data_IF_463218974315
#
_entry.id   IF_463218974315
#
_cell.length_a   1.000
_cell.length_b   1.000
_cell.length_c   1.000
_cell.angle_alpha   90.00
_cell.angle_beta   90.00
_cell.angle_gamma   90.00
#
_symmetry.space_group_name_H-M   'P 1'
#
loop_
_entity.id
_entity.type
_entity.pdbx_description
1 polymer ?
#
# COMPACT_ATOMS: atom_id res chain seq x y z
N UNK A 1 -10.26 11.46 -6.75
CA UNK A 1 -9.47 10.34 -5.46
C UNK A 1 -10.52 9.91 -4.76
N UNK A 2 -10.73 8.26 -4.63
CA UNK A 2 -12.23 7.32 -3.54
C UNK A 2 -11.56 7.64 -2.25
N UNK A 3 -10.97 8.88 -1.57
CA UNK A 3 -10.08 8.38 -0.38
C UNK A 3 -11.09 8.56 0.70
N UNK A 4 -12.27 9.32 0.38
CA UNK A 4 -12.91 8.55 1.65
C UNK A 4 -14.00 7.30 1.65
N UNK A 5 -13.89 7.00 0.46
CA UNK A 5 -14.74 5.83 0.12
C UNK A 5 -13.73 4.48 0.70
N UNK A 6 -12.69 4.07 1.29
CA UNK A 6 -12.26 3.00 1.42
C UNK A 6 -12.06 3.34 2.73
N UNK A 7 -12.06 3.39 3.34
CA UNK A 7 -12.18 3.43 4.82
C UNK A 7 -10.21 3.22 5.64
N UNK A 8 -10.08 1.97 4.88
CA UNK A 8 -7.76 1.82 4.89
C UNK A 8 -7.34 2.77 4.03
N UNK A 9 -7.73 3.69 3.19
CA UNK A 9 -7.07 4.58 2.59
C UNK A 9 -7.38 6.00 3.31
N UNK A 10 -8.40 5.87 3.70
CA UNK A 10 -8.98 7.34 4.69
C UNK A 10 -7.97 7.23 5.74
N UNK A 11 -7.62 6.12 6.55
CA UNK A 11 -7.01 6.22 7.81
C UNK A 11 -5.41 6.63 7.91
N UNK A 12 -5.07 6.14 6.39
CA UNK A 12 -4.01 6.93 6.16
C UNK A 12 -3.86 7.77 5.82
N UNK A 13 -4.94 9.01 5.38
CA UNK A 13 -5.04 10.26 5.13
C UNK A 13 -5.15 10.59 6.69
N UNK A 14 -6.03 9.87 7.48
CA UNK A 14 -6.02 10.64 9.03
C UNK A 14 -4.78 10.60 9.61
N UNK A 15 -3.71 9.75 9.47
CA UNK A 15 -2.49 9.72 10.04
C UNK A 15 -1.71 10.41 9.64
N UNK A 16 -1.37 11.22 8.37
CA UNK A 16 -1.09 11.99 7.90
C UNK A 16 -1.23 13.04 8.04
N UNK A 17 -2.37 13.75 8.58
CA UNK A 17 -3.17 14.97 9.22
C UNK A 17 -2.87 14.84 10.22
N UNK A 18 -2.82 14.52 11.27
CA UNK A 18 -2.00 13.94 12.29
C UNK A 18 -0.47 14.27 12.42
N UNK A 19 0.27 13.61 11.81
CA UNK A 19 1.08 14.09 11.30
C UNK A 19 1.84 15.58 11.48
N UNK A 20 1.19 16.34 10.17
CA UNK A 20 1.18 17.51 9.93
C UNK A 20 0.65 18.26 11.33
N UNK A 21 -0.47 18.41 11.83
CA UNK A 21 -0.69 18.47 13.10
C UNK A 21 0.28 19.02 14.11
N UNK A 22 1.25 17.88 14.70
CA UNK A 22 2.56 17.60 14.85
C UNK A 22 3.20 18.43 14.30
N UNK A 23 4.21 18.51 13.18
CA UNK A 23 4.88 18.99 13.00
C UNK A 23 4.44 20.61 12.99
N UNK A 24 3.18 21.27 12.39
CA UNK A 24 2.26 22.44 12.60
C UNK A 24 2.88 23.05 13.96
N UNK A 25 2.58 22.55 14.91
CA UNK A 25 2.43 22.56 16.29
C UNK A 25 4.06 22.89 16.99
N UNK A 26 5.15 22.06 16.36
CA UNK A 26 6.24 22.08 17.13
C UNK A 26 7.44 23.22 16.31
N UNK A 27 6.31 23.90 14.62
CA UNK A 27 6.58 24.73 14.33
C UNK A 27 7.42 26.00 14.92
N UNK A 28 6.59 26.43 15.96
CA UNK A 28 6.76 27.47 16.96
C UNK A 28 8.19 27.80 17.29
N UNK A 29 8.64 26.54 17.66
CA UNK A 29 9.54 26.36 18.49
C UNK A 29 11.11 26.40 17.37
N UNK A 30 10.69 26.25 16.19
CA UNK A 30 11.83 25.93 14.75
C UNK A 30 11.91 28.00 14.30
N UNK A 31 13.03 27.76 14.77
CA UNK A 31 13.80 29.19 13.52
C UNK A 31 14.18 29.38 12.17
N UNK A 32 13.83 28.12 11.50
CA UNK A 32 14.27 27.82 10.30
C UNK A 32 13.18 26.67 9.88
N UNK A 33 12.56 27.81 8.34
CA UNK A 33 11.27 26.90 7.64
C UNK A 33 12.23 25.80 7.09
N UNK A 34 13.32 24.66 7.45
CA UNK A 34 13.75 23.83 6.33
C UNK A 34 14.11 22.50 7.86
N UNK A 35 12.94 22.47 8.23
CA UNK A 35 12.58 21.37 8.97
C UNK A 35 12.03 20.47 9.16
N UNK A 36 12.14 18.90 9.08
CA UNK A 36 11.36 17.81 8.63
C UNK A 36 10.44 17.31 10.02
N UNK A 37 9.17 16.67 10.08
CA UNK A 37 8.82 15.97 11.11
C UNK A 37 9.15 15.61 12.04
N UNK A 38 10.74 14.54 11.71
CA UNK A 38 11.30 14.16 12.40
C UNK A 38 12.09 15.29 13.63
N UNK A 39 12.90 16.11 13.20
CA UNK A 39 13.61 16.82 13.58
C UNK A 39 12.76 17.74 15.16
N UNK A 40 11.18 17.15 15.50
CA UNK A 40 10.80 17.79 16.68
C UNK A 40 10.53 16.91 17.85
N UNK A 41 10.71 17.65 18.21
CA UNK A 41 10.77 16.88 19.84
C UNK A 41 9.65 15.70 20.25
N UNK A 42 9.94 14.99 21.12
CA UNK A 42 8.98 14.17 20.94
C UNK A 42 8.27 13.16 19.50
N UNK A 43 8.83 13.64 18.73
CA UNK A 43 8.32 12.78 17.14
C UNK A 43 8.55 10.85 17.67
N UNK A 44 9.65 10.53 18.27
CA UNK A 44 9.59 9.25 18.63
C UNK A 44 8.46 8.70 19.36
N UNK A 45 8.23 9.23 20.48
CA UNK A 45 7.21 9.16 20.80
C UNK A 45 5.80 9.15 20.68
N UNK A 46 5.51 9.81 19.44
CA UNK A 46 4.29 10.16 19.13
C UNK A 46 4.58 8.77 17.51
N UNK A 47 6.05 8.61 17.16
CA UNK A 47 5.67 7.74 15.87
C UNK A 47 5.55 6.54 16.60
N UNK A 48 5.69 6.12 18.16
CA UNK A 48 5.01 4.71 18.52
C UNK A 48 3.67 4.58 18.81
N UNK A 49 2.61 5.66 18.46
CA UNK A 49 1.01 5.42 18.78
C UNK A 49 0.64 5.44 17.61
N UNK A 50 1.58 5.83 16.90
CA UNK A 50 1.32 5.82 14.90
C UNK A 50 1.83 5.01 13.95
N UNK A 51 1.94 3.63 14.32
CA UNK A 51 2.55 2.75 13.30
C UNK A 51 2.39 3.09 11.73
N UNK A 52 1.38 3.70 11.26
CA UNK A 52 1.52 4.23 9.91
C UNK A 52 1.99 4.93 8.98
N UNK A 53 3.07 6.19 10.57
CA UNK A 53 3.91 7.36 10.17
C UNK A 53 4.78 6.56 9.66
N UNK A 54 5.66 5.63 9.88
CA UNK A 54 6.89 4.77 9.57
C UNK A 54 6.51 4.16 7.84
N UNK A 55 5.38 4.11 7.37
CA UNK A 55 4.77 3.60 5.85
C UNK A 55 4.79 4.81 5.14
N UNK A 56 4.63 5.65 5.96
CA UNK A 56 3.84 7.46 5.08
C UNK A 56 5.37 7.90 5.14
N UNK A 57 6.20 7.85 5.88
CA UNK A 57 7.24 8.05 5.92
C UNK A 57 8.55 7.49 4.78
N UNK A 58 8.07 6.14 4.97
CA UNK A 58 8.87 5.30 3.80
C UNK A 58 8.50 5.69 2.27
N UNK A 59 7.12 5.95 2.02
CA UNK A 59 6.94 6.09 0.68
C UNK A 59 7.26 7.59 -0.01
N UNK A 60 7.20 8.59 1.22
CA UNK A 60 8.10 10.04 0.89
C UNK A 60 9.51 9.96 0.64
N UNK A 61 9.71 8.68 1.42
CA UNK A 61 11.58 8.72 1.12
C UNK A 61 11.75 7.98 -0.38
N UNK A 62 10.89 7.43 -0.63
CA UNK A 62 11.37 6.24 -1.88
C UNK A 62 10.86 7.11 -2.96
N UNK A 63 9.51 7.57 -3.01
CA UNK A 63 8.98 7.67 -3.93
C UNK A 63 9.16 9.61 -4.38
N UNK A 64 9.12 9.96 -3.74
CA UNK A 64 9.09 11.49 -3.71
C UNK A 64 7.80 12.09 -3.65
N UNK A 65 6.51 11.29 -3.24
CA UNK A 65 5.27 11.82 -3.18
C UNK A 65 5.12 12.42 -1.90
N UNK A 66 4.05 12.89 -1.75
CA UNK A 66 3.38 13.93 -0.82
C UNK A 66 2.26 14.01 -0.46
N UNK A 67 1.69 13.71 1.01
CA UNK A 67 0.28 13.31 1.06
C UNK A 67 -0.65 12.31 0.49
N UNK A 68 -1.52 12.18 1.03
CA UNK A 68 -1.66 10.34 0.91
C UNK A 68 -2.97 10.58 -0.10
N UNK A 69 -4.16 11.77 -0.05
CA UNK A 69 -5.39 11.81 -0.62
C UNK A 69 -5.31 12.99 -1.94
N UNK A 70 -4.00 13.91 -1.90
CA UNK A 70 -4.27 14.65 -2.50
C UNK A 70 -2.02 15.36 -2.15
N UNK A 71 -1.91 15.92 -3.41
CA UNK A 71 -0.63 16.85 -2.98
C UNK A 71 -0.55 17.36 -2.03
N UNK A 72 0.44 17.58 -1.31
CA UNK A 72 0.65 18.27 0.32
C UNK A 72 1.92 18.46 0.32
N UNK A 73 2.56 19.36 0.86
CA UNK A 73 3.76 19.78 1.36
C UNK A 73 4.39 18.51 2.12
N UNK A 74 5.59 18.35 1.31
CA UNK A 74 6.38 17.04 2.39
C UNK A 74 6.69 17.45 3.72
N UNK A 75 6.47 16.45 4.84
CA UNK A 75 7.01 16.21 6.15
C UNK A 75 7.63 15.75 6.30
N UNK A 76 8.45 14.36 6.02
CA UNK A 76 9.80 13.61 6.28
C UNK A 76 10.87 13.83 5.31
N UNK A 77 10.65 14.74 4.29
CA UNK A 77 11.60 14.98 3.09
C UNK A 77 11.77 16.53 2.93
N UNK A 78 12.95 17.12 2.94
CA UNK A 78 13.12 18.23 2.06
C UNK A 78 12.89 18.34 0.68
N UNK A 79 12.00 18.98 -0.13
CA UNK A 79 12.00 18.96 -1.12
C UNK A 79 10.59 19.66 -1.90
N UNK A 80 10.87 19.12 -2.78
CA UNK A 80 9.45 19.40 -3.64
C UNK A 80 8.48 18.54 -4.37
N UNK A 81 7.14 18.66 -4.15
CA UNK A 81 6.69 17.01 -4.14
C UNK A 81 5.35 17.08 -4.83
N UNK A 82 5.13 17.02 -6.12
CA UNK A 82 4.12 17.06 -6.93
C UNK A 82 3.05 16.07 -7.26
N UNK A 83 3.33 15.34 -6.84
CA UNK A 83 2.54 13.68 -6.58
C UNK A 83 1.97 13.20 -5.30
N UNK A 84 0.57 12.48 -4.61
CA UNK A 84 -0.04 12.00 -3.80
C UNK A 84 0.70 10.83 -3.79
N UNK A 85 1.14 10.17 -2.40
CA UNK A 85 1.23 9.12 -2.25
C UNK A 85 0.04 8.09 -2.80
N UNK A 86 -0.67 8.08 -2.66
CA UNK A 86 -1.91 7.38 -2.94
C UNK A 86 -2.08 6.84 -4.80
N UNK A 87 -1.76 7.60 -5.58
CA UNK A 87 -1.76 7.41 -6.85
C UNK A 87 0.19 6.78 -7.49
N UNK A 88 0.94 7.19 -6.20
CA UNK A 88 2.58 6.49 -6.51
C UNK A 88 2.28 5.48 -6.20
N UNK A 89 1.89 5.34 -5.16
CA UNK A 89 1.09 3.28 -4.31
C UNK A 89 0.39 3.06 -5.52
N UNK A 90 -0.11 3.07 -6.11
CA UNK A 90 -0.87 2.89 -7.28
C UNK A 90 -0.38 2.18 -8.43
N UNK A 91 0.46 2.95 -8.82
CA UNK A 91 1.43 2.81 -10.05
C UNK A 91 2.03 1.51 -9.17
N UNK A 92 3.08 1.60 -8.40
CA UNK A 92 4.07 0.42 -7.64
C UNK A 92 3.14 -0.50 -7.44
N UNK A 93 1.78 -0.76 -7.16
CA UNK A 93 1.07 -2.15 -6.81
C UNK A 93 0.38 -2.65 -8.28
N UNK A 94 0.27 -1.85 -9.15
CA UNK A 94 0.17 -2.38 -10.70
C UNK A 94 1.23 -2.71 -11.33
N UNK A 95 2.38 -2.19 -11.42
CA UNK A 95 3.90 -2.37 -11.62
C UNK A 95 4.22 -3.66 -11.22
N UNK A 96 4.09 -4.14 -10.22
CA UNK A 96 4.47 -5.00 -9.49
C UNK A 96 3.52 -6.38 -9.40
N UNK A 97 2.01 -6.10 -8.52
CA UNK A 97 1.31 -7.35 -8.42
C UNK A 97 0.56 -7.38 -9.52
N UNK A 98 0.16 -6.82 -10.69
CA UNK A 98 -0.33 -7.30 -12.14
C UNK A 98 -0.06 -7.85 -12.35
N UNK A 99 1.25 -8.06 -13.32
CA UNK A 99 1.93 -9.34 -13.54
C UNK A 99 1.93 -10.73 -12.86
N UNK A 100 1.89 -10.80 -11.47
CA UNK A 100 2.39 -11.50 -10.63
C UNK A 100 0.82 -12.78 -10.46
N UNK A 101 -0.40 -11.54 -10.12
CA UNK A 101 -1.92 -11.93 -10.23
C UNK A 101 -2.38 -12.32 -11.97
N UNK A 102 -1.67 -11.99 -13.05
CA UNK A 102 -2.14 -12.72 -13.94
C UNK A 102 -1.43 -14.07 -13.94
N UNK A 103 -0.41 -14.40 -13.67
CA UNK A 103 0.43 -15.52 -13.48
C UNK A 103 -0.45 -16.10 -12.78
N UNK A 104 -1.01 -16.10 -11.13
CA UNK A 104 -1.54 -16.97 -10.94
C UNK A 104 -3.01 -17.52 -11.22
N UNK A 105 -3.80 -16.19 -11.64
CA UNK A 105 -4.79 -16.45 -12.57
C UNK A 105 -4.32 -17.25 -13.31
N UNK A 106 -3.82 -17.54 -14.71
CA UNK A 106 -3.81 -18.69 -15.66
C UNK A 106 -3.42 -19.45 -15.20
N UNK A 107 -2.35 -19.91 -14.24
CA UNK A 107 -1.90 -21.36 -13.50
C UNK A 107 -3.35 -21.66 -12.79
N UNK A 108 -4.49 -21.20 -11.77
CA UNK A 108 -5.18 -21.40 -11.50
C UNK A 108 -6.14 -21.91 -12.07
N UNK A 109 -6.14 -21.42 -13.77
CA UNK A 109 -7.47 -21.85 -14.92
C UNK A 109 -6.89 -23.14 -15.53
N UNK A 110 -5.41 -23.11 -15.21
CA UNK A 110 -4.91 -24.66 -16.26
C UNK A 110 -5.01 -25.58 -14.88
N UNK A 111 -4.73 -25.55 -13.86
CA UNK A 111 -4.78 -26.39 -12.85
C UNK A 111 -6.81 -26.60 -12.78
N UNK A 112 -7.56 -26.12 -12.90
CA UNK A 112 -8.83 -26.49 -12.87
C UNK A 112 -9.19 -27.46 -14.39
N UNK A 113 -8.26 -26.77 -14.98
CA UNK A 113 -8.62 -27.50 -16.38
C UNK A 113 -8.20 -28.97 -16.56
N UNK A 114 -6.77 -29.21 -15.82
CA UNK A 114 -5.94 -30.67 -16.05
C UNK A 114 -6.74 -31.04 -14.54
N UNK A 115 -7.30 -30.85 -13.33
CA UNK A 115 -8.09 -31.63 -12.84
C UNK A 115 -9.47 -32.03 -13.09
N UNK A 116 -10.33 -30.79 -14.05
CA UNK A 116 -11.50 -31.75 -14.62
C UNK A 116 -11.04 -32.99 -15.65
N UNK A 117 -10.28 -32.64 -16.27
CA UNK A 117 -9.71 -33.39 -17.53
C UNK A 117 -9.83 -34.96 -16.71
N UNK A 118 -8.92 -35.06 -16.09
CA UNK A 118 -8.32 -35.76 -15.50
C UNK A 118 -9.34 -36.81 -14.15
N UNK A 119 -10.29 -35.97 -14.16
CA UNK A 119 -11.59 -37.05 -13.15
C UNK A 119 -12.38 -37.20 -14.41
N UNK A 120 -12.19 -36.71 -15.32
CA UNK A 120 -13.34 -36.96 -16.95
C UNK A 120 -12.89 -38.31 -17.79
N UNK A 121 -11.03 -38.69 -17.53
CA UNK A 121 -10.41 -39.83 -17.74
C UNK A 121 -10.53 -40.57 -17.13
N UNK A 122 -10.25 -40.49 -15.77
CA UNK A 122 -9.77 -41.49 -14.96
C UNK A 122 -11.60 -42.42 -14.34
N UNK A 123 -12.52 -41.69 -14.50
CA UNK A 123 -13.88 -41.89 -14.08
C UNK A 123 -14.34 -43.39 -15.08
N UNK A 124 -14.28 -43.03 -15.97
CA UNK A 124 -14.62 -44.10 -17.66
C UNK A 124 -13.60 -45.17 -17.51
N UNK A 125 -12.17 -45.11 -17.65
CA UNK A 125 -11.19 -45.86 -16.74
C UNK A 125 -10.94 -46.89 -16.12
N UNK A 126 -11.49 -45.92 -14.64
CA UNK A 126 -11.85 -47.03 -13.49
C UNK A 126 -13.28 -47.86 -13.43
N UNK A 127 -14.23 -47.55 -14.37
CA UNK A 127 -15.27 -48.23 -14.67
C UNK A 127 -15.11 -49.13 -14.95
N UNK A 128 -14.09 -49.46 -16.28
CA UNK A 128 -13.64 -50.44 -17.07
C UNK A 128 -12.51 -51.41 -16.25
N UNK A 129 -12.47 -51.21 -15.16
CA UNK A 129 -11.63 -52.23 -14.57
C UNK A 129 -12.03 -52.58 -13.60
N UNK A 130 -13.66 -52.86 -13.10
CA UNK A 130 -14.82 -53.14 -12.58
C UNK A 130 -14.63 -52.83 -10.96
N UNK A 131 -13.94 -51.28 -10.86
CA UNK A 131 -14.10 -50.70 -9.64
C UNK A 131 -15.73 -50.15 -9.78
N UNK A 132 -16.08 -50.66 -8.82
CA UNK A 132 -17.78 -50.26 -8.82
C UNK A 132 -17.95 -49.39 -6.88
N UNK A 133 -17.84 -48.39 -6.89
CA UNK A 133 -17.98 -47.59 -6.04
C UNK A 133 -19.73 -46.97 -5.53
#
# INVERSE_FOLDING_TARGET
SDCATFEKKYALEREWKEAWRFRTACRTDMTSDKYVVQDCPGYAEQKHGHHSWAFLEHLEETYGCSGWCSPKPPLWVLGNTEDDCSSATAFVMTAKIHPTANQVFVYSIAVMLITSLTLFVAGPWLRGQGIDW
#
